data_IF_415415266053
#
_entry.id   IF_415415266053
#
_cell.length_a   1.000
_cell.length_b   1.000
_cell.length_c   1.000
_cell.angle_alpha   90.00
_cell.angle_beta   90.00
_cell.angle_gamma   90.00
#
_symmetry.space_group_name_H-M   'P 1'
#
loop_
_entity.id
_entity.type
_entity.pdbx_description
1 polymer ?
#
# COMPACT_ATOMS: atom_id res chain seq x y z
N UNK A 1 -4.27 -0.28 24.28
CA UNK A 1 -2.69 -0.88 24.27
C UNK A 1 -2.61 -0.31 22.87
N UNK A 2 -1.02 -0.13 23.20
CA UNK A 2 -0.37 0.62 22.30
C UNK A 2 0.29 -0.50 21.41
N UNK A 3 0.22 -0.51 20.49
CA UNK A 3 1.17 -1.85 19.43
C UNK A 3 3.06 -1.28 19.04
N UNK A 4 3.30 -1.50 20.03
CA UNK A 4 5.09 -1.11 19.66
C UNK A 4 5.19 -1.91 18.12
N UNK A 5 5.56 -1.08 17.28
CA UNK A 5 6.31 -1.68 15.89
C UNK A 5 7.79 -1.52 16.16
N UNK A 6 8.75 -2.58 15.85
CA UNK A 6 9.77 -2.64 16.05
C UNK A 6 10.78 -2.29 14.54
N UNK A 7 11.37 -1.57 14.58
CA UNK A 7 11.78 -1.14 13.36
C UNK A 7 13.98 -1.18 13.80
N UNK A 8 13.84 -2.32 12.58
CA UNK A 8 15.57 -2.48 12.68
C UNK A 8 16.47 -1.99 11.89
N UNK A 9 17.46 -1.48 12.21
CA UNK A 9 18.36 -0.72 11.44
C UNK A 9 19.36 -1.97 11.24
N UNK A 10 20.03 -2.10 9.90
CA UNK A 10 20.55 -3.33 9.35
C UNK A 10 21.94 -2.73 9.54
N UNK A 11 22.32 -1.33 9.69
CA UNK A 11 23.78 -0.85 9.84
C UNK A 11 23.87 0.20 11.07
N UNK A 12 24.55 -0.09 12.36
CA UNK A 12 24.74 1.15 12.91
C UNK A 12 25.47 2.28 12.24
N UNK A 13 26.53 2.07 11.05
CA UNK A 13 27.36 3.06 10.67
C UNK A 13 26.53 4.42 9.89
N UNK A 14 25.08 3.93 9.72
CA UNK A 14 24.43 5.08 9.08
C UNK A 14 23.26 5.99 10.28
N UNK A 15 24.34 7.01 10.42
CA UNK A 15 23.08 7.59 11.67
C UNK A 15 21.43 8.67 10.51
N UNK A 16 21.85 8.80 9.26
CA UNK A 16 20.80 8.73 9.08
C UNK A 16 19.34 8.29 8.75
N UNK A 17 19.62 6.76 9.09
CA UNK A 17 18.55 5.65 9.17
C UNK A 17 18.29 6.06 10.74
N UNK A 18 18.92 6.48 11.61
CA UNK A 18 18.02 6.61 12.73
C UNK A 18 17.22 7.28 13.13
N UNK A 19 17.53 9.08 12.22
CA UNK A 19 16.50 9.68 11.84
C UNK A 19 14.85 8.97 11.94
N UNK A 20 15.39 8.38 10.49
CA UNK A 20 13.92 8.14 10.19
C UNK A 20 13.66 6.57 10.85
N UNK A 21 14.01 6.36 11.58
CA UNK A 21 13.85 4.78 12.57
C UNK A 21 13.11 6.29 13.53
N UNK A 22 13.20 7.08 14.22
CA UNK A 22 12.87 8.27 15.09
C UNK A 22 11.73 8.84 14.30
N UNK A 23 11.81 9.19 12.90
CA UNK A 23 10.33 9.43 12.49
C UNK A 23 9.30 9.05 12.48
N UNK A 24 9.79 7.27 12.07
CA UNK A 24 8.45 6.32 11.99
C UNK A 24 7.81 6.07 13.37
N UNK A 25 8.80 5.71 14.20
CA UNK A 25 8.00 5.99 16.25
C UNK A 25 7.59 7.10 16.54
N UNK A 26 7.80 8.28 15.99
CA UNK A 26 6.97 9.13 16.29
C UNK A 26 5.95 9.31 15.28
N UNK A 27 5.68 8.56 13.98
CA UNK A 27 4.51 9.07 13.51
C UNK A 27 3.42 7.61 13.85
N UNK A 28 3.99 6.92 14.87
CA UNK A 28 3.47 5.21 15.10
C UNK A 28 1.60 5.66 15.36
N UNK A 29 1.36 6.49 15.89
CA UNK A 29 -0.07 6.46 16.28
C UNK A 29 -0.88 6.48 15.15
N UNK A 30 -0.14 7.39 13.74
CA UNK A 30 -0.80 7.51 12.67
C UNK A 30 -0.95 6.52 11.78
N UNK A 31 -0.08 5.19 11.87
CA UNK A 31 0.05 3.97 11.30
C UNK A 31 -1.13 3.05 11.56
N UNK A 32 -0.96 2.98 12.94
CA UNK A 32 -2.08 2.23 13.62
C UNK A 32 -3.21 2.56 13.51
N UNK A 33 -4.11 3.91 13.12
CA UNK A 33 -5.09 4.14 12.88
C UNK A 33 -5.40 3.95 11.48
N UNK A 34 -4.36 3.50 10.77
CA UNK A 34 -4.29 3.64 9.47
C UNK A 34 -4.57 2.03 9.26
N UNK A 35 -3.35 1.07 9.75
CA UNK A 35 -3.75 -0.13 10.15
C UNK A 35 -5.06 -0.59 10.27
N UNK A 36 -5.83 -0.34 11.69
CA UNK A 36 -6.96 -0.31 11.94
C UNK A 36 -7.85 -0.61 10.97
N UNK A 37 -8.19 -0.06 10.25
CA UNK A 37 -9.24 0.53 9.03
C UNK A 37 -8.59 -0.40 7.66
N UNK A 38 -7.36 -0.69 7.57
CA UNK A 38 -7.13 -1.64 6.42
C UNK A 38 -7.14 -3.35 6.96
N UNK A 39 -7.18 -3.43 7.99
CA UNK A 39 -7.65 -4.58 8.92
C UNK A 39 -9.52 -4.97 8.90
N UNK A 40 -9.93 -3.76 8.83
CA UNK A 40 -11.75 -3.57 8.74
C UNK A 40 -11.99 -3.89 7.10
N UNK A 41 -11.26 -3.02 6.32
CA UNK A 41 -11.69 -3.40 5.28
C UNK A 41 -10.83 -4.82 4.45
N UNK A 42 -10.04 -5.47 4.86
CA UNK A 42 -9.57 -6.87 4.60
C UNK A 42 -10.43 -7.79 5.38
N UNK A 43 -11.08 -7.91 6.59
CA UNK A 43 -12.34 -8.25 6.81
C UNK A 43 -10.68 -9.37 7.73
N UNK A 44 -10.11 -8.79 8.27
CA UNK A 44 -8.84 -9.75 8.94
C UNK A 44 -9.01 -9.21 10.41
N UNK A 45 -9.91 -10.31 11.41
CA UNK A 45 -9.84 -9.94 12.83
C UNK A 45 -8.51 -9.54 13.55
N UNK A 46 -7.76 -11.04 13.36
CA UNK A 46 -6.34 -11.39 13.89
C UNK A 46 -5.44 -10.83 12.58
N UNK A 47 -4.49 -9.65 13.29
CA UNK A 47 -3.61 -9.42 12.74
C UNK A 47 -2.51 -8.70 13.91
N UNK A 48 -1.36 -9.40 14.13
CA UNK A 48 -0.60 -8.38 15.26
C UNK A 48 0.47 -7.80 14.29
N UNK A 49 0.36 -6.64 14.19
CA UNK A 49 1.28 -5.72 13.49
C UNK A 49 2.59 -5.53 14.35
N UNK A 50 3.23 -5.55 15.25
CA UNK A 50 4.05 -5.85 16.73
C UNK A 50 5.00 -6.71 16.00
N UNK A 51 4.57 -8.07 15.50
CA UNK A 51 5.56 -9.04 15.18
C UNK A 51 5.59 -9.07 13.70
N UNK A 52 5.71 -8.12 13.08
CA UNK A 52 6.21 -7.62 11.61
C UNK A 52 7.69 -6.85 11.94
N UNK A 53 8.33 -7.62 11.73
CA UNK A 53 9.73 -6.64 11.49
C UNK A 53 9.77 -5.50 10.35
N UNK A 54 10.52 -4.31 10.65
CA UNK A 54 10.28 -3.63 9.44
C UNK A 54 12.22 -3.09 9.74
N UNK A 55 12.62 -3.43 8.74
CA UNK A 55 13.77 -2.84 8.32
C UNK A 55 13.94 -1.68 7.37
N UNK A 56 15.20 -0.85 7.74
CA UNK A 56 15.70 0.02 7.75
C UNK A 56 17.01 -0.11 6.37
N UNK A 57 16.85 0.24 5.59
CA UNK A 57 18.05 -0.51 4.81
C UNK A 57 18.63 0.99 4.07
N UNK A 58 19.97 1.29 3.95
CA UNK A 58 20.42 2.30 3.01
C UNK A 58 20.67 1.85 1.79
N UNK A 59 19.82 2.77 0.69
CA UNK A 59 19.79 3.04 -0.72
C UNK A 59 21.19 4.12 -1.18
N UNK A 60 22.32 3.19 -1.40
CA UNK A 60 23.28 4.23 -1.48
C UNK A 60 23.64 4.52 -3.28
N UNK A 61 22.36 3.74 -4.17
CA UNK A 61 22.72 3.82 -5.44
C UNK A 61 21.54 4.84 -6.19
N UNK A 62 20.33 5.22 -5.40
CA UNK A 62 18.89 5.46 -5.77
C UNK A 62 19.36 6.93 -6.09
N UNK A 63 19.36 7.73 -7.27
CA UNK A 63 19.93 8.84 -7.40
C UNK A 63 17.72 9.80 -7.01
N UNK A 64 16.69 9.55 -7.08
CA UNK A 64 15.69 9.70 -7.73
C UNK A 64 15.30 10.42 -5.89
N UNK A 65 15.64 9.90 -5.02
CA UNK A 65 16.37 10.87 -3.65
C UNK A 65 14.35 10.09 -3.31
N UNK A 66 13.78 8.88 -3.49
CA UNK A 66 12.67 8.77 -3.24
C UNK A 66 12.81 7.26 -2.15
N UNK A 67 11.62 7.02 -1.36
CA UNK A 67 11.83 5.94 -0.34
C UNK A 67 11.37 4.86 -0.92
N UNK A 68 12.04 3.80 -1.14
CA UNK A 68 11.47 2.71 -1.27
C UNK A 68 10.81 1.62 -0.31
N UNK A 69 9.59 0.74 -0.81
CA UNK A 69 9.32 -0.22 0.44
C UNK A 69 8.85 -1.09 -0.26
N UNK A 70 9.32 -2.50 0.51
CA UNK A 70 8.70 -3.94 -0.36
C UNK A 70 8.45 -4.57 1.14
N UNK A 71 7.49 -5.45 1.28
CA UNK A 71 6.77 -6.99 1.93
C UNK A 71 7.56 -8.06 1.06
N UNK A 72 7.77 -9.09 2.38
CA UNK A 72 8.20 -10.32 2.17
C UNK A 72 7.05 -11.06 3.16
N UNK A 73 6.44 -11.81 2.19
CA UNK A 73 5.26 -12.99 3.31
C UNK A 73 5.53 -14.74 2.70
N UNK A 74 6.08 -15.29 3.59
CA UNK A 74 5.56 -16.47 4.35
C UNK A 74 4.69 -16.54 5.28
N UNK A 75 4.23 -18.50 4.94
CA UNK A 75 3.31 -18.61 6.03
C UNK A 75 3.99 -18.33 7.53
N UNK A 76 5.58 -18.73 7.47
CA UNK A 76 6.27 -18.66 8.92
C UNK A 76 6.59 -17.28 8.95
N UNK A 77 6.98 -16.80 7.81
CA UNK A 77 7.92 -15.40 8.34
C UNK A 77 7.15 -14.08 7.23
N UNK A 78 7.03 -12.96 7.53
CA UNK A 78 6.74 -11.68 6.94
C UNK A 78 7.52 -10.39 7.90
N UNK A 79 8.13 -9.86 6.88
CA UNK A 79 9.00 -8.64 7.35
C UNK A 79 8.53 -7.66 6.12
N UNK A 80 8.84 -6.11 6.03
CA UNK A 80 8.75 -5.40 5.58
C UNK A 80 10.13 -4.28 5.81
N UNK A 81 10.94 -4.21 4.77
CA UNK A 81 11.87 -3.55 3.85
C UNK A 81 11.47 -2.09 3.50
N UNK A 82 11.92 -1.15 4.16
CA UNK A 82 12.02 0.35 3.79
C UNK A 82 13.49 0.60 3.54
N UNK A 83 13.98 1.23 2.18
CA UNK A 83 14.69 1.21 1.48
C UNK A 83 14.97 2.96 1.53
N UNK A 84 16.31 3.11 2.37
CA UNK A 84 16.49 4.99 2.26
C UNK A 84 17.75 5.31 1.94
N UNK A 85 17.40 6.21 0.73
CA UNK A 85 18.03 6.85 -0.08
C UNK A 85 19.25 7.69 0.95
N UNK A 86 20.72 7.81 0.59
CA UNK A 86 21.86 8.04 1.10
C UNK A 86 21.72 10.13 1.12
N UNK A 87 21.54 10.31 2.49
CA UNK A 87 21.58 11.91 2.54
C UNK A 87 20.13 12.35 2.64
N UNK A 88 19.11 11.37 2.18
CA UNK A 88 17.55 11.64 1.97
C UNK A 88 17.00 12.42 3.85
N UNK A 89 16.43 13.74 3.34
CA UNK A 89 16.29 13.84 5.35
C UNK A 89 14.62 13.41 5.12
N UNK A 90 14.10 13.07 6.84
CA UNK A 90 13.35 12.83 6.74
C UNK A 90 12.44 14.12 6.84
N UNK A 91 10.92 14.23 6.23
CA UNK A 91 10.24 15.03 5.83
C UNK A 91 9.09 15.31 6.82
N UNK A 92 8.81 16.40 6.88
CA UNK A 92 7.81 17.25 7.53
C UNK A 92 6.23 16.17 6.99
N UNK A 93 5.97 16.11 6.10
CA UNK A 93 4.85 14.99 5.46
C UNK A 93 4.59 13.94 6.07
N UNK A 94 3.58 12.89 5.92
CA UNK A 94 3.32 12.10 6.19
C UNK A 94 3.71 10.55 5.20
N UNK A 95 3.77 11.26 3.77
CA UNK A 95 3.78 10.07 2.86
C UNK A 95 4.60 9.13 2.99
N UNK A 96 5.67 9.02 3.70
CA UNK A 96 6.80 7.74 4.12
C UNK A 96 5.84 6.93 5.18
N UNK A 97 4.75 7.92 5.61
CA UNK A 97 3.69 6.29 6.51
C UNK A 97 3.11 5.84 5.59
N UNK A 98 2.20 6.67 4.42
CA UNK A 98 1.16 6.00 3.79
C UNK A 98 1.92 4.82 2.83
N UNK A 99 3.60 4.95 2.57
CA UNK A 99 3.80 3.59 1.63
C UNK A 99 4.28 2.87 2.99
N UNK A 100 4.41 2.99 4.31
CA UNK A 100 4.47 1.87 5.18
C UNK A 100 3.50 1.31 5.36
N UNK A 101 2.03 2.13 5.59
CA UNK A 101 0.89 1.65 5.42
C UNK A 101 0.28 0.93 4.18
N UNK A 102 0.86 0.51 2.70
CA UNK A 102 0.80 0.28 1.64
C UNK A 102 0.98 -1.41 1.78
N UNK A 103 2.46 -1.31 2.56
CA UNK A 103 3.10 -2.42 2.40
C UNK A 103 2.44 -3.36 3.16
N UNK A 104 1.97 -2.84 4.50
CA UNK A 104 1.07 -3.34 5.47
C UNK A 104 -0.01 -3.90 5.25
N UNK A 105 -0.91 -3.39 4.46
CA UNK A 105 -2.35 -3.35 3.10
C UNK A 105 -1.88 -5.09 3.06
N UNK A 106 -1.02 -5.31 2.09
CA UNK A 106 -0.40 -6.27 1.13
C UNK A 106 -0.45 -7.35 2.10
N UNK A 107 0.26 -7.25 3.31
CA UNK A 107 0.44 -8.38 4.17
C UNK A 107 -0.96 -8.50 4.71
N UNK A 108 -1.83 -7.78 5.05
CA UNK A 108 -2.89 -8.56 5.73
C UNK A 108 -3.93 -8.89 4.77
N UNK A 109 -4.02 -8.15 3.21
CA UNK A 109 -4.48 -8.15 2.46
C UNK A 109 -4.35 -10.49 2.19
N UNK A 110 -2.78 -10.79 2.16
CA UNK A 110 -2.39 -11.93 2.26
C UNK A 110 -3.36 -13.17 3.37
N UNK A 111 -3.80 -12.28 4.64
CA UNK A 111 -4.07 -13.17 5.71
C UNK A 111 -5.80 -13.19 5.28
N UNK A 112 -6.38 -12.74 4.33
CA UNK A 112 -7.48 -13.12 3.84
C UNK A 112 -7.66 -13.91 2.53
N UNK A 113 -7.76 -15.17 2.70
CA UNK A 113 -7.53 -16.37 1.93
C UNK A 113 -9.05 -16.16 0.61
N UNK A 114 -9.62 -15.75 1.51
CA UNK A 114 -10.95 -15.45 0.76
C UNK A 114 -11.13 -14.53 -1.03
N UNK A 115 -10.33 -13.80 0.24
CA UNK A 115 -10.23 -12.16 -0.96
C UNK A 115 -9.16 -11.95 -1.80
N UNK A 116 -8.50 -12.61 -1.26
CA UNK A 116 -7.07 -13.49 -2.35
C UNK A 116 -7.27 -13.93 -3.60
N UNK A 117 -8.27 -15.54 -3.05
CA UNK A 117 -8.85 -16.04 -4.24
C UNK A 117 -10.02 -15.26 -4.88
N UNK A 118 -10.93 -14.19 -4.56
CA UNK A 118 -11.62 -13.53 -5.41
C UNK A 118 -10.35 -12.79 -6.49
N UNK A 119 -9.32 -12.11 -6.09
CA UNK A 119 -8.65 -11.53 -6.66
C UNK A 119 -8.10 -11.96 -7.84
N UNK A 120 -8.06 -13.42 -8.15
CA UNK A 120 -7.26 -14.46 -8.59
C UNK A 120 -8.22 -14.78 -9.44
N UNK A 121 -9.25 -15.12 -9.26
CA UNK A 121 -10.78 -15.33 -10.10
C UNK A 121 -10.79 -14.22 -10.96
N UNK A 122 -10.73 -13.11 -10.48
CA UNK A 122 -11.63 -11.68 -11.41
C UNK A 122 -10.13 -11.31 -12.22
N UNK A 123 -8.77 -11.71 -11.63
CA UNK A 123 -7.99 -11.47 -12.94
C UNK A 123 -7.64 -12.83 -13.57
N UNK A 124 -8.11 -13.78 -13.81
CA UNK A 124 -8.21 -14.71 -14.36
C UNK A 124 -9.17 -14.89 -15.99
N UNK A 125 -10.71 -14.19 -15.09
CA UNK A 125 -11.86 -13.57 -16.02
C UNK A 125 -11.83 -12.78 -16.98
N UNK A 126 -10.59 -11.76 -16.70
CA UNK A 126 -10.12 -10.81 -17.20
C UNK A 126 -8.56 -10.65 -17.78
N UNK A 127 -8.07 -12.41 -18.24
CA UNK A 127 -6.97 -12.06 -18.48
C UNK A 127 -6.38 -11.06 -19.36
N UNK A 128 -6.96 -11.05 -20.98
CA UNK A 128 -6.78 -10.35 -21.97
C UNK A 128 -6.63 -8.97 -21.54
N UNK A 129 -7.47 -8.44 -20.50
CA UNK A 129 -7.56 -7.04 -20.32
C UNK A 129 -6.02 -6.87 -19.45
N UNK A 130 -5.67 -7.93 -18.71
CA UNK A 130 -4.63 -7.44 -17.69
C UNK A 130 -3.14 -7.74 -18.31
N UNK A 131 -3.16 -9.05 -19.15
CA UNK A 131 -1.73 -9.22 -19.85
C UNK A 131 -1.37 -7.57 -21.08
N UNK A 132 -2.89 -7.08 -21.26
CA UNK A 132 -2.42 -5.46 -22.07
C UNK A 132 -1.71 -4.36 -21.14
N UNK A 133 -1.76 -4.88 -19.87
CA UNK A 133 -2.08 -3.57 -18.67
C UNK A 133 -0.80 -3.65 -17.89
N UNK A 134 -0.45 -4.93 -17.29
CA UNK A 134 0.51 -5.78 -16.55
C UNK A 134 1.28 -5.36 -16.66
N UNK A 135 2.05 -5.44 -18.10
CA UNK A 135 3.40 -5.65 -18.44
C UNK A 135 4.54 -7.16 -18.22
N UNK A 136 5.12 -7.22 -17.27
CA UNK A 136 5.96 -8.01 -16.75
C UNK A 136 5.56 -8.49 -15.12
N UNK A 137 4.48 -7.85 -14.46
CA UNK A 137 3.98 -7.96 -13.42
C UNK A 137 3.10 -9.34 -13.97
N UNK A 138 2.67 -10.22 -12.39
CA UNK A 138 1.45 -11.24 -12.48
C UNK A 138 0.22 -10.22 -12.73
N UNK A 139 -0.69 -11.04 -13.11
CA UNK A 139 -1.97 -9.98 -13.78
C UNK A 139 -2.31 -9.82 -12.04
N UNK A 140 -2.61 -10.73 -10.89
CA UNK A 140 -2.74 -10.79 -9.70
C UNK A 140 -1.96 -9.57 -9.01
N UNK A 141 -0.95 -9.65 -9.07
CA UNK A 141 -0.11 -8.34 -8.00
C UNK A 141 -0.74 -7.27 -8.90
N UNK A 142 -0.93 -6.82 -9.95
CA UNK A 142 -0.89 -5.72 -11.06
C UNK A 142 -2.15 -5.52 -10.48
N UNK A 143 -3.61 -6.38 -9.90
CA UNK A 143 -4.79 -5.78 -9.29
C UNK A 143 -4.96 -5.43 -8.16
N UNK A 144 -3.82 -6.48 -7.15
CA UNK A 144 -3.57 -6.41 -5.47
C UNK A 144 -2.61 -5.09 -5.23
N UNK A 145 -1.92 -4.68 -6.19
CA UNK A 145 -1.73 -3.09 -6.61
C UNK A 145 -2.76 -1.90 -6.28
N UNK A 146 -2.93 -2.16 -7.59
CA UNK A 146 -4.25 -1.15 -8.00
C UNK A 146 -5.89 -1.01 -6.57
N UNK A 147 -5.68 -2.16 -5.92
CA UNK A 147 -6.71 -2.31 -4.98
C UNK A 147 -6.30 -1.86 -3.80
N UNK A 148 -4.90 -1.95 -3.54
CA UNK A 148 -4.27 -1.32 -2.55
C UNK A 148 -4.22 0.38 -2.49
N UNK A 149 -3.89 0.74 -3.85
CA UNK A 149 -3.69 2.09 -3.69
C UNK A 149 -4.68 2.91 -4.11
N UNK A 150 -5.81 2.45 -4.34
CA UNK A 150 -7.62 2.66 -4.11
C UNK A 150 -7.85 3.34 -2.85
N UNK A 151 -6.98 2.86 -1.92
CA UNK A 151 -7.07 3.33 -0.40
C UNK A 151 -5.83 4.11 0.05
N UNK A 152 -4.50 3.42 -0.44
CA UNK A 152 -3.76 4.09 -0.07
C UNK A 152 -1.90 3.85 -1.04
N UNK A 153 -1.27 4.15 -1.08
CA UNK A 153 -0.87 5.89 -0.45
C UNK A 153 -1.60 7.02 -1.09
N UNK A 154 -2.28 6.51 -2.22
CA UNK A 154 -2.62 7.44 -3.41
C UNK A 154 -4.27 7.88 -3.00
N UNK A 155 -5.06 7.06 -2.24
CA UNK A 155 -6.74 6.49 -2.08
C UNK A 155 -7.10 7.51 -1.11
N UNK A 156 -7.91 7.37 -0.42
CA UNK A 156 -8.96 7.77 0.58
C UNK A 156 -8.24 8.05 2.05
N UNK A 157 -7.96 6.93 2.51
CA UNK A 157 -6.90 6.48 3.89
C UNK A 157 -6.29 8.15 3.82
N UNK A 158 -5.13 7.96 2.96
CA UNK A 158 -4.11 8.74 3.00
C UNK A 158 -4.68 10.35 3.15
N UNK A 159 -5.33 11.10 2.65
CA UNK A 159 -6.39 11.57 2.12
C UNK A 159 -7.12 11.41 4.45
N UNK A 160 -8.02 11.07 4.76
CA UNK A 160 -8.57 11.22 5.46
C UNK A 160 -7.46 11.52 7.29
N UNK A 161 -6.35 10.58 7.05
CA UNK A 161 -5.50 10.29 8.19
C UNK A 161 -4.03 10.52 8.54
N UNK A 162 -3.91 10.76 7.15
CA UNK A 162 -2.40 11.70 6.82
C UNK A 162 -2.05 12.61 5.94
N UNK A 163 -3.44 13.61 6.03
CA UNK A 163 -3.17 14.66 5.08
C UNK A 163 -2.71 15.27 3.90
N UNK A 164 -2.49 13.87 2.87
CA UNK A 164 -2.38 13.76 1.55
C UNK A 164 -3.55 14.47 0.85
N UNK A 165 -2.76 15.39 -0.08
CA UNK A 165 -3.68 15.78 -1.07
C UNK A 165 -3.96 14.60 -2.20
N UNK A 166 -5.57 15.02 -2.33
CA UNK A 166 -5.81 14.33 -3.42
C UNK A 166 -5.08 14.53 -4.93
N UNK A 167 -4.97 13.16 -5.39
CA UNK A 167 -4.32 13.56 -6.76
C UNK A 167 -5.47 13.37 -7.67
N UNK A 168 -5.47 14.64 -8.95
CA UNK A 168 -6.55 14.81 -9.99
C UNK A 168 -5.43 13.64 -10.94
N UNK A 169 -6.10 12.98 -11.80
CA UNK A 169 -5.95 12.59 -12.97
C UNK A 169 -6.36 12.75 -14.18
N UNK A 170 -5.49 13.09 -14.95
CA UNK A 170 -6.22 13.85 -16.47
C UNK A 170 -5.63 12.80 -17.63
N UNK A 171 -4.87 12.41 -17.39
CA UNK A 171 -3.96 12.03 -18.60
C UNK A 171 -4.32 10.18 -19.01
N UNK A 172 -3.70 9.96 -20.14
CA UNK A 172 -4.10 7.93 -20.28
C UNK A 172 -2.89 7.80 -19.35
N UNK A 173 -2.82 6.60 -18.55
CA UNK A 173 -2.01 6.22 -17.45
C UNK A 173 -0.82 5.26 -18.49
N UNK A 174 0.42 5.49 -18.08
CA UNK A 174 2.04 4.84 -19.17
C UNK A 174 2.50 3.35 -18.14
N UNK A 175 2.07 3.93 -16.64
CA UNK A 175 3.42 2.56 -15.70
C UNK A 175 2.27 2.21 -14.71
N UNK A 176 2.79 1.97 -13.88
CA UNK A 176 2.11 1.79 -12.68
C UNK A 176 1.56 2.54 -11.64
N UNK A 177 2.49 3.45 -11.59
CA UNK A 177 2.11 4.47 -10.94
C UNK A 177 0.95 5.12 -11.46
N UNK A 178 0.98 6.15 -12.65
CA UNK A 178 -0.19 6.44 -13.20
C UNK A 178 -1.59 5.46 -13.35
N UNK A 179 -1.57 4.16 -13.23
CA UNK A 179 -2.66 3.13 -12.67
C UNK A 179 -3.45 3.48 -11.66
N UNK A 180 -2.22 3.33 -10.16
CA UNK A 180 -2.44 3.45 -8.87
C UNK A 180 -3.01 5.03 -8.97
N UNK A 181 -2.14 6.14 -9.15
CA UNK A 181 -3.57 7.22 -8.98
C UNK A 181 -4.82 7.33 -10.17
N UNK A 182 -5.12 6.74 -11.34
CA UNK A 182 -5.66 6.64 -11.84
C UNK A 182 -7.08 5.71 -11.13
N UNK A 183 -6.54 4.90 -10.75
CA UNK A 183 -7.27 3.91 -9.44
C UNK A 183 -8.40 4.57 -8.52
N UNK A 184 -7.25 5.13 -7.52
CA UNK A 184 -7.43 6.10 -6.07
C UNK A 184 -8.54 7.15 -6.56
N UNK A 185 -8.06 7.94 -7.88
CA UNK A 185 -8.83 9.01 -8.14
C UNK A 185 -10.40 8.45 -8.93
N UNK A 186 -10.25 7.73 -9.15
CA UNK A 186 -11.99 7.16 -10.09
C UNK A 186 -12.58 6.22 -8.68
N UNK A 187 -12.08 5.75 -7.58
CA UNK A 187 -12.38 4.83 -6.84
C UNK A 187 -12.85 5.41 -5.62
N UNK A 188 -12.17 7.12 -5.61
CA UNK A 188 -12.67 7.83 -4.15
C UNK A 188 -13.21 7.70 -3.46
N UNK A 189 -14.80 8.21 -4.26
CA UNK A 189 -16.40 8.44 -3.68
C UNK A 189 -16.54 6.84 -3.06
N UNK A 190 -16.11 5.60 -3.58
CA UNK A 190 -16.35 4.29 -3.45
C UNK A 190 -15.63 3.72 -2.18
N UNK A 191 -14.53 4.31 -2.29
CA UNK A 191 -13.51 3.91 -1.18
C UNK A 191 -14.29 4.47 0.26
N UNK A 192 -14.48 6.04 0.05
CA UNK A 192 -15.05 6.62 1.05
C UNK A 192 -16.01 6.06 2.07
N UNK A 193 -17.01 5.51 1.19
CA UNK A 193 -18.41 4.57 1.36
C UNK A 193 -17.70 3.55 2.13
N UNK A 194 -16.93 2.46 1.46
CA UNK A 194 -16.73 1.47 2.38
C UNK A 194 -15.46 2.12 3.73
N UNK A 195 -14.88 3.27 3.50
CA UNK A 195 -14.35 3.17 4.88
C UNK A 195 -15.26 3.81 6.08
N UNK A 196 -16.46 4.62 5.76
CA UNK A 196 -16.80 5.47 6.56
C UNK A 196 -18.19 4.42 7.03
N UNK A 197 -18.42 3.53 6.43
CA UNK A 197 -19.57 2.49 6.54
C UNK A 197 -18.98 1.14 6.98
N UNK A 198 -17.21 1.37 7.34
CA UNK A 198 -16.66 -0.39 8.17
C UNK A 198 -17.03 -1.47 7.20
N UNK A 199 -17.31 -1.24 5.50
CA UNK A 199 -17.69 -1.97 5.04
C UNK A 199 -16.17 -2.89 4.79
N UNK A 200 -16.27 -4.01 4.28
CA UNK A 200 -15.39 -5.13 3.72
C UNK A 200 -15.40 -5.05 2.06
N UNK A 201 -14.07 -5.37 1.99
CA UNK A 201 -13.47 -5.27 0.26
C UNK A 201 -14.28 -6.96 0.05
N UNK A 202 -14.87 -6.43 -1.23
CA UNK A 202 -15.45 -7.68 -1.88
C UNK A 202 -15.30 -7.59 -3.29
N UNK A 203 -16.35 -8.65 -3.95
CA UNK A 203 -16.14 -8.57 -5.32
C UNK A 203 -16.58 -7.56 -6.41
N UNK A 204 -17.95 -6.80 -5.40
CA UNK A 204 -18.11 -5.38 -6.26
C UNK A 204 -17.56 -4.36 -6.15
N UNK A 205 -16.24 -4.23 -5.28
CA UNK A 205 -14.68 -3.73 -5.10
C UNK A 205 -14.10 -3.54 -6.22
N UNK A 206 -13.90 -5.10 -6.57
CA UNK A 206 -13.09 -5.40 -7.43
C UNK A 206 -13.37 -5.63 -8.92
N UNK A 207 -14.71 -5.68 -9.09
CA UNK A 207 -15.02 -5.68 -10.21
C UNK A 207 -15.57 -4.22 -10.94
N UNK A 208 -15.49 -2.93 -9.62
CA UNK A 208 -15.64 -1.72 -9.97
C UNK A 208 -14.05 -1.01 -10.51
N UNK A 209 -12.79 -1.71 -9.95
CA UNK A 209 -11.66 -1.49 -10.64
C UNK A 209 -11.34 -2.33 -11.90
N UNK A 210 -11.89 -3.47 -12.57
CA UNK A 210 -11.97 -3.68 -13.91
C UNK A 210 -12.62 -3.10 -14.39
N UNK A 211 -13.71 -2.78 -14.07
CA UNK A 211 -14.68 -1.04 -15.07
C UNK A 211 -14.27 -0.17 -15.34
N UNK A 212 -13.11 0.55 -14.52
CA UNK A 212 -12.44 1.63 -14.44
C UNK A 212 -11.06 0.83 -15.81
N UNK A 213 -10.47 0.14 -15.63
CA UNK A 213 -9.38 -0.48 -16.53
C UNK A 213 -9.80 -0.23 -17.79
N UNK A 214 -10.99 -0.85 -17.94
CA UNK A 214 -12.16 -1.28 -19.15
C UNK A 214 -11.81 -0.14 -20.05
N UNK A 215 -12.87 1.19 -19.52
CA UNK A 215 -13.09 2.39 -19.85
C UNK A 215 -12.07 2.76 -19.58
N UNK A 216 -10.52 2.86 -19.97
CA UNK A 216 -9.19 3.44 -19.82
C UNK A 216 -8.15 2.88 -20.55
N UNK A 217 -8.74 1.47 -20.60
CA UNK A 217 -8.19 0.86 -21.96
C UNK A 217 -8.46 0.69 -23.94
N UNK A 218 -9.83 1.47 -24.36
CA UNK A 218 -10.08 1.84 -25.38
C UNK A 218 -8.96 2.54 -25.94
#
# INVERSE_FOLDING_TARGET
MSLSITIHRQSKAYKYLLLWEQYFQNNQSMLQQVIIEIKMLSGVKNFTVSKIPIYLIPDINNKDKEIGASFSWTPRKSFIDIEVPFGLKTPNGFFPVSILAHEFFHLILRKNKNLFLEIKKITEKNEKLFAKLSGSMLHRMFLEELLVSSFIPEGYLSEKYLNTKSYTFTSRPKDLLSWRRLIAFKSREMAKNYINNIQQIDKKYLEHIVDILKQNTK
#
